data_IF_556486435202
#
_entry.id   IF_556486435202
#
_cell.length_a   1.000
_cell.length_b   1.000
_cell.length_c   1.000
_cell.angle_alpha   90.00
_cell.angle_beta   90.00
_cell.angle_gamma   90.00
#
_symmetry.space_group_name_H-M   'P 1'
#
loop_
_entity.id
_entity.type
_entity.pdbx_description
1 polymer ?
#
# COMPACT_ATOMS: atom_id res chain seq x y z
N UNK A 1 -52.43 28.02 38.17
CA UNK A 1 -51.72 27.05 39.38
C UNK A 1 -50.02 27.67 39.38
N UNK A 2 -49.41 28.66 39.83
CA UNK A 2 -47.73 28.76 39.19
C UNK A 2 -47.04 27.51 39.84
N UNK A 3 -46.40 26.86 38.90
CA UNK A 3 -45.30 26.03 40.26
C UNK A 3 -44.38 26.81 39.85
N UNK A 4 -43.65 26.94 41.23
CA UNK A 4 -42.06 27.89 41.89
C UNK A 4 -41.40 26.82 40.87
N UNK A 5 -40.57 27.37 40.03
CA UNK A 5 -39.20 27.24 39.51
C UNK A 5 -38.34 27.25 41.16
N UNK A 6 -37.75 26.30 41.43
CA UNK A 6 -36.46 26.18 42.26
C UNK A 6 -35.18 26.03 41.42
N UNK A 7 -34.77 27.34 41.31
CA UNK A 7 -33.65 27.65 41.14
C UNK A 7 -32.27 27.08 41.79
N UNK A 8 -31.71 26.14 41.41
CA UNK A 8 -30.25 25.81 42.18
C UNK A 8 -29.44 26.82 42.78
N UNK A 9 -29.11 27.41 43.47
CA UNK A 9 -27.80 28.45 43.87
C UNK A 9 -26.78 27.37 44.03
N UNK A 10 -26.06 27.57 42.86
CA UNK A 10 -24.78 26.96 43.21
C UNK A 10 -23.89 27.47 44.29
N UNK A 11 -23.96 27.11 45.25
CA UNK A 11 -23.29 27.58 46.51
C UNK A 11 -21.96 26.76 46.62
N UNK A 12 -21.03 27.67 47.01
CA UNK A 12 -19.42 27.62 47.39
C UNK A 12 -19.43 27.18 48.54
N UNK A 13 -19.23 25.95 48.48
CA UNK A 13 -18.49 25.20 49.91
C UNK A 13 -16.88 25.22 49.79
N UNK A 14 -16.53 25.67 51.59
CA UNK A 14 -15.30 26.28 51.44
C UNK A 14 -14.82 24.58 52.62
N UNK A 15 -13.69 24.08 52.55
CA UNK A 15 -13.21 22.93 53.64
C UNK A 15 -12.27 23.43 54.09
N UNK A 16 -12.08 23.14 55.51
CA UNK A 16 -11.62 23.92 56.67
C UNK A 16 -9.97 23.56 56.33
N UNK A 17 -9.30 22.98 55.15
CA UNK A 17 -8.20 22.59 54.81
C UNK A 17 -7.81 23.86 53.64
N UNK A 18 -8.89 25.20 53.58
CA UNK A 18 -8.95 25.95 52.41
C UNK A 18 -8.83 25.48 50.73
N UNK A 19 -9.30 23.85 50.96
CA UNK A 19 -9.62 23.71 49.90
C UNK A 19 -10.76 23.87 48.84
N UNK A 20 -11.09 24.47 48.14
CA UNK A 20 -12.34 24.99 46.83
C UNK A 20 -12.48 23.77 46.57
N UNK A 21 -13.91 22.95 46.60
CA UNK A 21 -14.22 21.91 46.01
C UNK A 21 -15.38 22.77 45.09
N UNK A 22 -15.96 23.25 43.95
CA UNK A 22 -17.03 23.17 42.95
C UNK A 22 -17.64 21.73 42.52
N UNK A 23 -18.77 22.17 43.07
CA UNK A 23 -19.31 20.85 42.11
C UNK A 23 -19.99 20.86 41.24
N UNK A 24 -19.41 20.60 39.83
CA UNK A 24 -20.19 20.98 38.50
C UNK A 24 -21.49 20.12 38.67
N UNK A 25 -22.48 21.74 37.78
CA UNK A 25 -23.37 21.49 37.72
C UNK A 25 -23.53 20.21 37.05
N UNK A 26 -24.58 18.87 36.84
CA UNK A 26 -24.80 18.02 35.90
C UNK A 26 -25.38 18.42 34.40
N UNK A 27 -24.67 18.41 33.49
CA UNK A 27 -25.08 18.29 32.16
C UNK A 27 -26.62 18.01 31.93
N UNK A 28 -27.13 18.87 31.11
CA UNK A 28 -28.97 18.81 30.97
C UNK A 28 -28.81 17.53 29.57
N UNK A 29 -29.79 16.53 29.66
CA UNK A 29 -29.63 15.84 28.77
C UNK A 29 -29.45 15.92 27.02
N UNK A 30 -30.56 17.23 26.98
CA UNK A 30 -30.33 17.82 25.76
C UNK A 30 -28.79 18.31 25.34
N UNK A 31 -27.84 18.26 26.16
CA UNK A 31 -26.81 19.25 25.03
C UNK A 31 -25.80 18.00 24.96
N UNK A 32 -25.97 16.64 26.16
CA UNK A 32 -25.26 16.05 25.95
C UNK A 32 -25.63 15.35 24.22
N UNK A 33 -26.30 15.11 24.14
CA UNK A 33 -27.51 14.23 22.83
C UNK A 33 -27.31 15.26 21.46
N UNK A 34 -27.36 16.06 21.45
CA UNK A 34 -27.78 16.97 19.96
C UNK A 34 -26.93 18.42 20.23
N UNK A 35 -25.65 18.12 20.58
CA UNK A 35 -24.13 19.02 20.41
C UNK A 35 -23.51 18.17 19.12
N UNK A 36 -24.01 18.44 18.05
CA UNK A 36 -23.09 17.73 16.55
C UNK A 36 -22.24 18.69 16.55
N UNK A 37 -20.88 18.14 16.28
CA UNK A 37 -19.98 18.70 14.82
C UNK A 37 -19.09 19.93 14.97
N UNK A 38 -17.96 20.17 15.51
CA UNK A 38 -17.11 21.10 14.96
C UNK A 38 -17.55 22.61 14.61
N UNK A 39 -18.62 22.94 14.20
CA UNK A 39 -19.05 24.52 14.30
C UNK A 39 -19.54 25.18 15.71
N UNK A 40 -19.64 24.21 16.61
CA UNK A 40 -20.22 24.87 17.51
C UNK A 40 -18.74 25.45 18.48
N UNK A 41 -17.94 25.99 18.09
CA UNK A 41 -16.72 26.22 19.03
C UNK A 41 -17.79 27.52 18.98
N UNK A 42 -18.69 28.20 19.94
CA UNK A 42 -18.80 28.91 20.22
C UNK A 42 -18.31 29.59 21.42
N UNK A 43 -17.03 30.20 21.35
CA UNK A 43 -16.07 30.21 22.74
C UNK A 43 -14.86 30.92 21.69
N UNK A 44 -14.33 32.14 22.90
CA UNK A 44 -13.32 32.92 22.52
C UNK A 44 -11.75 32.16 22.60
N UNK A 45 -11.63 31.09 21.74
CA UNK A 45 -10.43 30.55 21.97
C UNK A 45 -8.97 31.21 21.86
N UNK A 46 -9.08 31.69 22.87
CA UNK A 46 -7.38 32.26 23.39
C UNK A 46 -7.16 33.74 22.57
N UNK A 47 -7.45 34.33 23.02
CA UNK A 47 -6.46 36.02 23.75
C UNK A 47 -7.79 37.07 22.95
N UNK A 48 -8.17 37.76 23.30
CA UNK A 48 -9.17 38.84 22.77
C UNK A 48 -9.83 39.32 23.08
N UNK A 49 -11.06 38.82 23.98
CA UNK A 49 -12.12 39.87 24.50
C UNK A 49 -12.86 40.17 24.18
N UNK A 50 -14.13 39.79 24.25
CA UNK A 50 -15.16 39.78 25.38
C UNK A 50 -16.48 38.55 25.38
N UNK A 51 -16.33 37.82 26.46
CA UNK A 51 -16.87 36.15 26.83
C UNK A 51 -16.25 35.42 27.72
N UNK A 52 -17.16 34.94 28.22
CA UNK A 52 -16.82 33.98 29.82
C UNK A 52 -15.57 33.16 29.95
N UNK A 53 -14.39 33.60 31.11
CA UNK A 53 -13.14 33.39 31.36
C UNK A 53 -13.36 31.63 31.60
N UNK A 54 -13.23 30.60 31.26
CA UNK A 54 -13.08 29.46 31.48
C UNK A 54 -11.74 29.38 31.99
N UNK A 55 -11.76 29.21 33.69
CA UNK A 55 -10.69 29.32 34.42
C UNK A 55 -9.22 29.47 34.38
N UNK A 56 -8.82 29.03 35.70
CA UNK A 56 -7.11 29.18 35.46
C UNK A 56 -6.02 28.07 34.30
N UNK A 57 -5.94 28.59 33.30
CA UNK A 57 -6.06 27.75 32.00
C UNK A 57 -4.65 28.66 31.96
N UNK A 58 -2.99 27.79 32.47
CA UNK A 58 -1.85 28.62 32.24
C UNK A 58 -1.50 29.06 31.06
N UNK A 59 -1.44 29.91 30.55
CA UNK A 59 -0.63 30.43 29.44
C UNK A 59 -0.04 29.42 28.68
N UNK A 60 0.15 29.80 27.38
CA UNK A 60 1.20 28.57 26.34
C UNK A 60 2.44 29.11 27.07
N UNK A 61 2.78 29.85 26.81
CA UNK A 61 4.22 30.62 27.66
C UNK A 61 4.61 29.60 28.67
N UNK A 62 3.77 29.41 30.16
CA UNK A 62 4.21 29.04 30.82
C UNK A 62 4.08 27.58 30.75
N UNK A 63 3.31 26.72 29.98
CA UNK A 63 3.53 25.43 29.04
C UNK A 63 4.78 25.59 28.66
N UNK A 64 4.89 26.62 27.35
CA UNK A 64 6.31 25.74 27.18
C UNK A 64 7.42 25.95 27.52
N UNK A 65 7.62 27.17 29.02
CA UNK A 65 8.78 27.36 29.77
C UNK A 65 8.73 25.75 30.71
N UNK A 66 7.55 25.12 31.52
CA UNK A 66 7.90 24.01 31.87
C UNK A 66 8.28 22.71 30.76
N UNK A 67 8.43 23.11 29.91
CA UNK A 67 8.99 21.62 28.87
C UNK A 67 10.39 20.91 29.40
N UNK A 68 11.26 21.53 30.23
CA UNK A 68 12.21 20.87 30.68
C UNK A 68 11.81 20.31 31.77
N UNK A 69 11.17 20.35 32.31
CA UNK A 69 10.39 19.99 34.17
C UNK A 69 9.52 18.54 33.79
N UNK A 70 9.16 18.64 32.26
CA UNK A 70 8.32 17.47 31.87
C UNK A 70 8.95 16.49 31.44
N UNK A 71 9.13 15.28 32.14
CA UNK A 71 9.81 13.75 31.54
C UNK A 71 9.28 13.38 30.70
N UNK A 72 9.71 13.27 29.50
CA UNK A 72 9.48 12.83 28.30
C UNK A 72 9.33 11.26 28.42
N UNK A 73 8.05 10.62 27.78
CA UNK A 73 7.64 9.29 28.08
C UNK A 73 9.29 8.68 27.30
N UNK A 74 9.45 7.22 28.09
CA UNK A 74 10.52 7.05 27.67
C UNK A 74 10.30 6.11 26.65
N UNK A 75 10.93 6.31 25.46
CA UNK A 75 10.32 5.58 24.08
C UNK A 75 11.21 4.40 24.55
N UNK A 76 10.36 3.30 23.87
CA UNK A 76 10.86 1.83 23.99
C UNK A 76 11.89 1.82 22.99
N UNK A 77 13.14 1.46 23.35
CA UNK A 77 14.30 0.69 22.50
C UNK A 77 13.49 -0.19 21.47
N UNK A 78 14.06 0.32 20.05
CA UNK A 78 13.27 -0.19 18.88
C UNK A 78 14.83 -1.08 19.11
N UNK A 79 15.29 -2.13 19.54
CA UNK A 79 16.18 -2.75 19.52
C UNK A 79 15.41 -3.45 18.01
N UNK A 80 16.88 -3.78 17.47
CA UNK A 80 17.23 -4.48 16.24
C UNK A 80 17.33 -5.64 15.81
N UNK A 81 16.48 -6.47 16.87
CA UNK A 81 16.39 -7.58 16.40
C UNK A 81 15.26 -7.64 15.48
N UNK A 82 15.62 -8.88 14.65
CA UNK A 82 14.74 -8.92 13.39
C UNK A 82 13.44 -9.50 14.19
N UNK A 83 12.00 -8.57 13.60
CA UNK A 83 10.78 -8.91 14.01
C UNK A 83 10.60 -10.06 13.47
N UNK A 84 9.91 -11.04 14.12
CA UNK A 84 8.96 -12.13 13.53
C UNK A 84 8.59 -11.94 12.21
N UNK A 85 8.20 -11.06 12.12
CA UNK A 85 7.38 -10.21 10.51
C UNK A 85 8.45 -10.60 9.59
N UNK A 86 9.40 -9.90 9.80
CA UNK A 86 10.95 -9.73 8.95
C UNK A 86 11.49 -11.25 8.81
N UNK A 87 11.38 -12.12 9.52
CA UNK A 87 11.91 -13.62 9.02
C UNK A 87 10.51 -14.53 8.62
N UNK A 88 9.42 -13.84 8.95
CA UNK A 88 8.73 -15.01 8.04
C UNK A 88 8.67 -14.51 6.09
N UNK A 89 8.41 -13.00 6.20
CA UNK A 89 9.34 -13.00 4.79
C UNK A 89 9.92 -13.26 4.41
N UNK A 90 11.16 -13.52 5.06
CA UNK A 90 12.52 -13.70 4.32
C UNK A 90 12.39 -15.46 4.33
N UNK A 91 11.21 -16.10 5.18
CA UNK A 91 11.38 -17.68 4.78
C UNK A 91 10.27 -17.67 3.87
N UNK A 92 9.34 -17.24 4.00
CA UNK A 92 8.25 -17.11 2.21
C UNK A 92 9.21 -16.77 1.18
N UNK A 93 10.23 -16.07 1.15
CA UNK A 93 10.80 -15.77 0.17
C UNK A 93 11.81 -16.80 -0.29
N UNK A 94 12.36 -17.40 0.51
CA UNK A 94 13.18 -18.99 0.47
C UNK A 94 11.99 -19.88 0.11
N UNK A 95 10.83 -20.25 0.65
CA UNK A 95 9.98 -20.96 0.11
C UNK A 95 9.79 -21.27 -1.56
N UNK A 96 9.35 -20.05 -1.79
CA UNK A 96 8.78 -19.43 -3.24
C UNK A 96 10.40 -19.60 -4.10
N UNK A 97 11.33 -20.02 -3.36
CA UNK A 97 12.73 -20.20 -4.30
C UNK A 97 13.18 -21.73 -4.34
N UNK A 98 12.42 -22.80 -3.62
CA UNK A 98 12.99 -23.75 -2.87
C UNK A 98 11.96 -24.49 -4.05
N UNK A 99 11.19 -24.44 -4.58
CA UNK A 99 10.11 -25.15 -5.22
C UNK A 99 10.31 -25.08 -7.13
N UNK A 100 11.56 -26.08 -7.28
CA UNK A 100 12.53 -25.89 -8.32
C UNK A 100 11.10 -26.95 -9.29
N UNK A 101 9.73 -26.40 -10.07
CA UNK A 101 9.13 -26.51 -10.62
C UNK A 101 9.69 -27.72 -11.76
N UNK A 102 9.61 -29.06 -11.40
CA UNK A 102 10.22 -30.11 -12.18
C UNK A 102 10.25 -30.15 -13.71
N UNK A 103 9.29 -29.41 -14.37
CA UNK A 103 8.39 -29.38 -15.86
C UNK A 103 8.72 -28.51 -16.70
N UNK A 104 10.01 -27.61 -16.36
CA UNK A 104 10.76 -26.82 -17.12
C UNK A 104 12.29 -26.91 -17.01
N UNK A 105 12.66 -27.66 -18.42
CA UNK A 105 13.97 -27.46 -18.84
C UNK A 105 14.79 -26.19 -18.56
N UNK A 106 14.14 -25.79 -19.44
CA UNK A 106 14.10 -23.74 -19.27
C UNK A 106 14.39 -22.73 -17.89
N UNK A 107 15.94 -23.34 -17.83
CA UNK A 107 15.86 -21.95 -16.43
C UNK A 107 14.95 -21.02 -16.59
N UNK A 108 13.97 -20.28 -15.39
CA UNK A 108 13.72 -18.81 -16.11
C UNK A 108 14.73 -17.19 -15.57
N UNK A 109 14.86 -16.76 -16.66
CA UNK A 109 15.68 -14.97 -16.86
C UNK A 109 14.62 -14.29 -15.91
N UNK A 110 14.98 -13.16 -15.35
CA UNK A 110 14.95 -12.14 -15.09
C UNK A 110 14.62 -11.38 -16.23
N UNK A 111 13.32 -10.72 -16.31
CA UNK A 111 12.95 -10.17 -17.12
C UNK A 111 14.07 -9.07 -17.39
N UNK A 112 14.48 -8.33 -18.79
CA UNK A 112 15.73 -7.88 -19.24
C UNK A 112 15.20 -6.04 -18.60
N UNK A 113 13.78 -5.69 -18.53
CA UNK A 113 13.50 -4.52 -18.53
C UNK A 113 12.68 -4.26 -17.25
N UNK A 114 12.81 -3.10 -16.34
CA UNK A 114 12.04 -2.98 -15.95
C UNK A 114 10.89 -1.78 -16.07
N UNK A 115 9.87 -1.83 -14.95
CA UNK A 115 8.65 -0.76 -15.54
C UNK A 115 9.12 0.40 -16.11
N UNK A 116 10.00 1.19 -14.87
CA UNK A 116 10.76 2.46 -14.99
C UNK A 116 11.64 2.71 -16.29
N UNK A 117 11.89 1.85 -17.30
CA UNK A 117 12.79 2.26 -18.27
C UNK A 117 11.84 1.94 -19.85
N UNK A 118 10.68 1.53 -19.35
CA UNK A 118 9.65 1.52 -20.58
C UNK A 118 9.89 2.92 -20.76
N UNK A 119 10.07 3.45 -22.39
CA UNK A 119 9.93 4.69 -22.34
C UNK A 119 9.06 4.30 -23.91
N UNK A 120 7.80 5.52 -24.30
CA UNK A 120 7.15 5.42 -25.79
C UNK A 120 7.48 6.63 -26.41
N UNK A 121 7.43 6.23 -27.50
CA UNK A 121 8.29 7.50 -28.46
C UNK A 121 6.89 8.84 -28.53
N UNK A 122 7.03 9.73 -28.56
CA UNK A 122 6.39 10.69 -28.51
C UNK A 122 5.72 10.81 -30.10
N UNK A 123 4.25 11.21 -30.23
CA UNK A 123 3.70 11.06 -31.19
C UNK A 123 4.72 12.29 -32.55
N UNK A 124 4.71 12.48 -33.58
CA UNK A 124 5.16 13.54 -34.63
C UNK A 124 3.79 14.41 -34.79
N UNK A 125 2.66 13.73 -34.26
CA UNK A 125 1.32 14.48 -35.33
C UNK A 125 1.61 16.21 -34.21
N UNK A 126 1.28 17.05 -35.31
CA UNK A 126 1.40 18.14 -34.80
C UNK A 126 -0.24 18.17 -34.29
N UNK A 127 -0.41 18.93 -32.80
CA UNK A 127 -1.60 18.96 -32.12
C UNK A 127 -1.79 17.68 -31.59
N UNK A 128 -0.95 16.47 -31.57
CA UNK A 128 -1.16 15.26 -30.47
C UNK A 128 -1.30 15.70 -29.02
N UNK A 129 -1.17 16.81 -28.79
CA UNK A 129 -1.38 17.49 -27.30
C UNK A 129 -2.35 18.01 -26.77
N UNK A 130 -3.36 18.20 -27.82
CA UNK A 130 -4.32 18.79 -27.89
C UNK A 130 -6.03 18.26 -27.61
N UNK A 131 -6.37 17.97 -26.99
CA UNK A 131 -7.38 17.10 -26.13
C UNK A 131 -8.99 17.31 -27.42
N UNK A 132 -9.02 18.19 -27.80
CA UNK A 132 -10.03 18.67 -28.95
C UNK A 132 -9.79 17.36 -30.43
N UNK A 133 -8.12 17.05 -30.76
CA UNK A 133 -7.89 16.45 -31.58
C UNK A 133 -7.45 14.78 -30.83
N UNK A 134 -8.27 14.66 -29.42
CA UNK A 134 -8.02 13.21 -29.41
C UNK A 134 -8.33 12.13 -29.91
N UNK A 135 -7.44 11.40 -30.57
CA UNK A 135 -8.44 10.20 -31.14
C UNK A 135 -8.26 9.08 -30.55
N UNK A 136 -8.75 8.00 -30.27
CA UNK A 136 -8.74 6.57 -29.39
C UNK A 136 -7.56 5.41 -29.90
N UNK A 137 -7.54 6.17 -31.03
CA UNK A 137 -5.65 5.25 -31.60
C UNK A 137 -4.49 6.07 -31.25
N UNK A 138 -4.72 7.64 -30.68
CA UNK A 138 -3.74 8.20 -29.47
C UNK A 138 -3.85 7.14 -27.64
N UNK A 139 -4.88 6.61 -27.14
CA UNK A 139 -5.14 6.19 -26.07
C UNK A 139 -4.03 4.98 -26.10
N UNK A 140 -3.37 3.78 -27.02
CA UNK A 140 -2.45 2.93 -27.49
C UNK A 140 -1.46 3.16 -27.19
N UNK A 141 -0.89 3.02 -25.80
CA UNK A 141 0.92 3.55 -25.46
C UNK A 141 0.89 4.45 -24.58
N UNK A 142 -0.05 5.16 -24.66
CA UNK A 142 0.01 6.66 -23.74
C UNK A 142 0.28 6.34 -22.13
N UNK A 143 -0.14 4.69 -21.69
CA UNK A 143 -0.29 4.46 -20.30
C UNK A 143 1.19 4.28 -20.09
N UNK A 144 1.99 4.53 -19.38
CA UNK A 144 3.28 3.59 -18.47
C UNK A 144 2.93 2.49 -18.29
N UNK A 145 3.14 0.95 -18.78
CA UNK A 145 3.39 -0.15 -17.71
C UNK A 145 3.71 0.03 -16.09
N UNK A 146 2.80 -0.39 -15.58
CA UNK A 146 2.91 -0.30 -14.21
C UNK A 146 4.05 -1.51 -13.87
N UNK A 147 4.42 -1.68 -12.52
CA UNK A 147 5.21 -2.85 -11.83
C UNK A 147 4.86 -4.21 -12.04
N UNK A 148 3.46 -4.20 -11.97
CA UNK A 148 2.76 -5.78 -11.56
C UNK A 148 2.58 -6.34 -12.98
N UNK A 149 2.44 -5.36 -13.70
CA UNK A 149 2.02 -5.61 -15.37
C UNK A 149 3.04 -6.38 -16.17
N UNK A 150 4.42 -6.36 -15.66
CA UNK A 150 5.54 -6.42 -16.14
C UNK A 150 5.92 -7.96 -15.57
N UNK A 151 6.19 -8.92 -16.56
CA UNK A 151 7.13 -10.00 -15.47
C UNK A 151 8.10 -10.15 -15.00
N UNK A 152 8.36 -10.47 -13.65
CA UNK A 152 9.23 -10.99 -13.10
C UNK A 152 10.10 -11.32 -13.92
N UNK A 153 9.70 -12.56 -14.19
CA UNK A 153 10.81 -13.50 -14.93
C UNK A 153 9.78 -14.39 -16.15
N UNK A 154 11.16 -14.67 -17.46
CA UNK A 154 10.76 -14.76 -18.33
C UNK A 154 11.41 -16.03 -19.03
N UNK A 155 10.54 -17.48 -19.82
CA UNK A 155 11.42 -18.28 -20.31
C UNK A 155 11.55 -18.03 -22.03
N UNK A 156 13.10 -18.10 -21.91
CA UNK A 156 13.24 -17.57 -23.48
C UNK A 156 13.37 -19.21 -24.45
N UNK A 157 12.01 -19.09 -25.15
CA UNK A 157 11.99 -20.36 -25.98
C UNK A 157 13.66 -20.12 -27.45
N UNK A 158 14.63 -21.07 -26.86
CA UNK A 158 15.84 -20.87 -27.89
C UNK A 158 15.10 -21.68 -28.89
N UNK A 159 14.48 -21.61 -29.87
CA UNK A 159 14.10 -22.33 -31.50
C UNK A 159 15.74 -22.83 -32.12
N UNK A 160 16.82 -23.04 -31.31
CA UNK A 160 17.93 -22.82 -32.16
C UNK A 160 17.91 -24.50 -33.11
N UNK A 161 17.71 -25.09 -32.22
CA UNK A 161 17.88 -26.32 -32.70
C UNK A 161 16.78 -26.68 -34.25
N UNK A 162 15.16 -26.24 -33.51
CA UNK A 162 14.30 -26.51 -35.07
C UNK A 162 15.18 -25.38 -36.04
N UNK A 163 15.54 -23.85 -35.70
CA UNK A 163 15.47 -23.52 -37.08
C UNK A 163 16.84 -23.92 -38.11
N UNK A 164 17.30 -24.50 -37.64
CA UNK A 164 18.59 -25.96 -38.44
C UNK A 164 17.99 -26.57 -39.28
N UNK A 165 16.82 -27.23 -39.03
CA UNK A 165 15.71 -27.60 -40.15
C UNK A 165 15.80 -27.05 -41.68
N UNK A 166 16.18 -27.02 -42.54
CA UNK A 166 16.12 -26.50 -44.05
C UNK A 166 14.96 -26.54 -44.37
N UNK A 167 14.25 -27.65 -44.52
CA UNK A 167 12.88 -28.07 -44.84
C UNK A 167 12.01 -27.96 -43.97
N UNK A 168 10.81 -27.57 -44.05
CA UNK A 168 9.92 -27.85 -43.43
C UNK A 168 8.84 -29.71 -43.56
N UNK A 169 9.03 -29.65 -44.90
CA UNK A 169 8.93 -31.13 -45.20
C UNK A 169 9.91 -31.81 -46.48
N UNK A 170 10.69 -32.44 -45.75
CA UNK A 170 12.26 -33.09 -46.59
C UNK A 170 11.62 -34.52 -47.60
N UNK A 171 12.17 -33.86 -48.98
CA UNK A 171 11.77 -34.86 -49.98
C UNK A 171 12.50 -35.73 -49.64
N UNK A 172 11.89 -36.95 -49.79
CA UNK A 172 12.20 -38.91 -49.83
C UNK A 172 13.33 -39.01 -51.12
N UNK A 173 14.53 -38.60 -51.12
CA UNK A 173 15.23 -39.19 -52.57
C UNK A 173 16.26 -40.01 -52.61
N UNK A 174 16.10 -40.76 -51.36
CA UNK A 174 16.74 -42.16 -50.79
C UNK A 174 16.13 -43.03 -52.27
N UNK A 175 17.14 -44.20 -52.99
CA UNK A 175 16.79 -45.31 -53.45
C UNK A 175 16.75 -46.26 -52.39
N UNK A 176 15.77 -47.33 -52.42
CA UNK A 176 15.20 -48.09 -51.95
C UNK A 176 16.83 -49.52 -52.18
N UNK A 177 17.79 -49.84 -51.36
CA UNK A 177 18.63 -50.75 -51.73
C UNK A 177 18.54 -51.94 -50.72
N UNK A 178 17.54 -51.82 -49.71
CA UNK A 178 17.61 -52.84 -48.89
C UNK A 178 17.57 -53.84 -49.36
N UNK A 179 18.38 -55.15 -49.37
CA UNK A 179 18.58 -56.54 -49.59
C UNK A 179 17.22 -57.32 -48.87
N UNK A 180 16.11 -57.32 -49.79
CA UNK A 180 15.02 -58.44 -49.09
C UNK A 180 15.56 -59.41 -48.63
N UNK A 181 15.36 -59.36 -47.28
CA UNK A 181 15.35 -60.80 -46.39
C UNK A 181 14.87 -61.80 -46.59
N UNK A 182 15.13 -63.11 -46.86
CA UNK A 182 14.41 -64.36 -47.33
C UNK A 182 13.97 -64.69 -45.69
N UNK A 183 12.73 -65.14 -45.54
CA UNK A 183 12.27 -65.30 -44.16
C UNK A 183 12.77 -66.84 -44.02
N UNK A 184 13.81 -66.93 -44.69
CA UNK A 184 13.82 -68.98 -44.59
C UNK A 184 15.48 -69.05 -43.65
N UNK A 185 16.19 -68.26 -44.27
CA UNK A 185 17.28 -68.49 -43.16
C UNK A 185 17.43 -68.01 -41.96
N UNK A 186 15.84 -67.77 -41.39
CA UNK A 186 16.55 -67.61 -39.63
C UNK A 186 15.60 -68.43 -38.73
N UNK A 187 15.55 -69.84 -39.81
CA UNK A 187 15.08 -71.10 -39.17
C UNK A 187 15.96 -71.81 -38.60
N UNK A 188 17.31 -71.98 -38.79
CA UNK A 188 18.82 -72.45 -38.82
C UNK A 188 19.52 -71.52 -37.15
N UNK A 189 19.31 -70.72 -36.77
CA UNK A 189 19.97 -70.30 -35.34
C UNK A 189 19.28 -70.15 -34.51
#
# INVERSE_FOLDING_TARGET
MAEADVTAVSGLCVDEKGKMTITAAEPNYSDMFYGTTNGQYSGNWHNGLPGHQLGDVPCISEILAARPTIKKPVRPIQTTAKCVLANQIAEERRVMQADKVLSADVVPKKFPVQAQNYCYPPSGKQGANNPLYATSSQAYGSEMPLDHQVPDRYFPSTNLFTKAFVDTKPRFTGLSTAATPSKELDMFY
#
